data_IF_956829905052
#
_entry.id   IF_956829905052
#
_cell.length_a   1.000
_cell.length_b   1.000
_cell.length_c   1.000
_cell.angle_alpha   90.00
_cell.angle_beta   90.00
_cell.angle_gamma   90.00
#
_symmetry.space_group_name_H-M   'P 1'
#
loop_
_entity.id
_entity.type
_entity.pdbx_description
1 polymer ?
#
# COMPACT_ATOMS: atom_id res chain seq x y z
N UNK A 1 4.62 -28.87 -14.14
CA UNK A 1 4.85 -27.42 -14.48
C UNK A 1 3.15 -27.20 -13.68
N UNK A 2 3.79 -25.80 -12.89
CA UNK A 2 2.60 -25.06 -12.13
C UNK A 2 2.33 -23.70 -12.90
N UNK A 3 1.22 -23.87 -13.56
CA UNK A 3 1.18 -23.05 -14.58
C UNK A 3 -0.26 -22.30 -13.37
N UNK A 4 0.50 -21.09 -12.67
CA UNK A 4 -0.07 -20.22 -12.13
C UNK A 4 -1.49 -19.43 -12.99
N UNK A 5 -2.49 -19.12 -11.74
CA UNK A 5 -3.66 -18.63 -12.33
C UNK A 5 -3.48 -17.09 -12.93
N UNK A 6 -3.91 -17.03 -14.15
CA UNK A 6 -4.18 -15.38 -14.37
C UNK A 6 -4.99 -14.91 -13.48
N UNK A 7 -4.59 -13.64 -13.46
CA UNK A 7 -5.67 -12.67 -13.28
C UNK A 7 -6.14 -11.32 -14.38
N UNK A 8 -6.75 -11.82 -14.65
CA UNK A 8 -6.93 -10.88 -15.52
C UNK A 8 -8.81 -10.25 -15.68
N UNK A 9 -9.11 -8.74 -16.24
CA UNK A 9 -10.43 -8.56 -16.63
C UNK A 9 -10.80 -8.82 -16.98
N UNK A 10 -12.84 -9.47 -16.78
CA UNK A 10 -13.85 -9.28 -17.51
C UNK A 10 -14.54 -8.06 -17.61
N UNK A 11 -14.97 -7.59 -18.34
CA UNK A 11 -16.42 -6.83 -18.77
C UNK A 11 -17.70 -7.24 -18.74
N UNK A 12 -17.98 -6.98 -17.43
CA UNK A 12 -19.66 -7.09 -16.77
C UNK A 12 -20.39 -6.06 -17.35
N UNK A 13 -21.68 -6.10 -17.14
CA UNK A 13 -23.01 -5.33 -17.16
C UNK A 13 -23.13 -5.05 -15.96
N UNK A 14 -23.16 -3.78 -15.39
CA UNK A 14 -23.48 -3.23 -14.03
C UNK A 14 -24.70 -3.68 -13.61
N UNK A 15 -24.55 -4.14 -12.71
CA UNK A 15 -25.78 -4.56 -11.55
C UNK A 15 -25.45 -3.91 -9.89
N UNK A 16 -26.54 -3.87 -9.39
CA UNK A 16 -26.37 -3.08 -7.59
C UNK A 16 -25.42 -3.30 -7.20
N UNK A 17 -24.64 -2.60 -6.72
CA UNK A 17 -22.90 -3.16 -6.06
C UNK A 17 -22.20 -3.54 -6.46
N UNK A 18 -22.34 -3.00 -8.08
CA UNK A 18 -20.52 -3.54 -8.72
C UNK A 18 -19.62 -3.13 -8.62
N UNK A 19 -19.27 -2.39 -7.92
CA UNK A 19 -17.99 -1.10 -7.47
C UNK A 19 -17.76 -2.32 -6.47
N UNK A 20 -18.08 -3.39 -5.53
CA UNK A 20 -17.11 -4.07 -4.70
C UNK A 20 -16.80 -5.17 -5.68
N UNK A 21 -17.24 -5.33 -6.61
CA UNK A 21 -16.62 -6.30 -7.83
C UNK A 21 -15.46 -5.91 -8.67
N UNK A 22 -15.32 -4.54 -8.93
CA UNK A 22 -14.25 -3.88 -9.79
C UNK A 22 -12.91 -3.98 -9.42
N UNK A 23 -12.38 -3.74 -10.44
CA UNK A 23 -10.74 -3.75 -10.57
C UNK A 23 -10.72 -2.42 -10.39
N UNK A 24 -9.38 -2.04 -9.18
CA UNK A 24 -9.50 -0.43 -8.78
C UNK A 24 -8.60 0.25 -9.99
N UNK A 25 -9.38 1.72 -10.17
CA UNK A 25 -8.12 2.29 -11.28
C UNK A 25 -9.00 1.59 -12.44
N UNK A 26 -9.93 1.09 -12.81
CA UNK A 26 -9.95 0.45 -14.24
C UNK A 26 -10.79 1.28 -14.96
N UNK A 27 -10.64 1.93 -16.48
CA UNK A 27 -11.05 3.14 -17.03
C UNK A 27 -12.84 2.64 -16.51
N UNK A 28 -13.75 3.91 -16.57
CA UNK A 28 -14.89 3.56 -16.63
C UNK A 28 -15.73 3.39 -18.07
N UNK A 29 -16.64 2.13 -18.16
CA UNK A 29 -17.42 1.99 -19.45
C UNK A 29 -18.90 2.44 -18.98
N UNK A 30 -19.59 2.92 -20.35
CA UNK A 30 -21.03 3.01 -19.86
C UNK A 30 -21.72 1.66 -19.78
N UNK A 31 -22.41 1.65 -18.15
CA UNK A 31 -23.28 0.29 -18.20
C UNK A 31 -22.53 -1.00 -17.62
N UNK A 32 -21.43 -0.88 -18.04
CA UNK A 32 -20.23 -1.55 -17.87
C UNK A 32 -19.09 -1.89 -17.03
N UNK A 33 -18.39 -2.77 -16.62
CA UNK A 33 -17.44 -2.75 -15.69
C UNK A 33 -16.36 -3.53 -15.90
N UNK A 34 -15.16 -3.63 -15.64
CA UNK A 34 -13.77 -4.67 -15.43
C UNK A 34 -13.88 -5.39 -13.82
N UNK A 35 -14.65 -6.65 -13.60
CA UNK A 35 -14.69 -7.43 -12.85
C UNK A 35 -13.11 -8.30 -12.63
N UNK A 36 -13.32 -8.58 -10.96
CA UNK A 36 -12.09 -9.71 -10.61
C UNK A 36 -12.47 -10.67 -11.37
N UNK A 37 -11.47 -11.39 -12.36
CA UNK A 37 -11.67 -12.81 -12.55
C UNK A 37 -10.34 -13.65 -12.01
N UNK A 38 -10.26 -15.15 -12.19
CA UNK A 38 -9.75 -16.16 -12.21
C UNK A 38 -9.32 -17.19 -12.91
N UNK A 39 -8.47 -17.57 -14.08
CA UNK A 39 -8.27 -17.92 -15.23
C UNK A 39 -7.41 -19.34 -14.31
N UNK A 40 -7.97 -20.77 -14.50
CA UNK A 40 -7.71 -22.06 -13.86
C UNK A 40 -7.75 -23.00 -14.83
N UNK A 41 -6.71 -24.05 -14.61
CA UNK A 41 -6.54 -25.88 -15.19
C UNK A 41 -6.96 -26.56 -14.64
N UNK A 42 -6.91 -27.62 -15.33
CA UNK A 42 -6.43 -29.04 -13.98
C UNK A 42 -5.64 -29.13 -13.02
N UNK A 43 -4.71 -28.88 -13.50
CA UNK A 43 -2.85 -28.75 -12.65
C UNK A 43 -3.36 -27.63 -11.45
N UNK A 44 -4.24 -26.65 -11.85
CA UNK A 44 -4.36 -25.78 -10.30
C UNK A 44 -5.13 -26.05 -9.25
N UNK A 45 -6.37 -26.69 -10.24
CA UNK A 45 -7.75 -27.02 -9.75
C UNK A 45 -7.36 -27.95 -8.39
N UNK A 46 -6.38 -28.94 -8.51
CA UNK A 46 -6.06 -30.35 -7.92
C UNK A 46 -4.95 -30.01 -7.04
N UNK A 47 -3.74 -28.30 -7.33
CA UNK A 47 -2.85 -28.57 -6.39
C UNK A 47 -3.60 -27.03 -5.40
N UNK A 48 -4.63 -26.50 -5.54
CA UNK A 48 -5.22 -25.54 -4.67
C UNK A 48 -6.70 -25.49 -4.79
N UNK A 49 -7.36 -26.73 -4.32
CA UNK A 49 -8.68 -27.08 -4.31
C UNK A 49 -9.48 -26.34 -3.84
N UNK A 50 -10.28 -25.46 -3.90
CA UNK A 50 -11.71 -24.95 -3.94
C UNK A 50 -12.95 -25.44 -3.34
N UNK A 51 -13.34 -25.20 -2.32
CA UNK A 51 -14.92 -25.90 -1.85
C UNK A 51 -15.75 -25.20 -2.57
N UNK A 52 -17.25 -25.86 -2.75
CA UNK A 52 -18.08 -25.02 -3.31
C UNK A 52 -19.24 -25.41 -2.29
N UNK A 53 -19.89 -24.43 -2.26
CA UNK A 53 -20.60 -24.03 -1.29
C UNK A 53 -22.84 -24.32 -2.31
N UNK A 54 -22.49 -24.42 -3.13
CA UNK A 54 -23.78 -24.58 -4.27
C UNK A 54 -23.21 -24.90 -5.31
N UNK A 55 -24.18 -25.81 -6.26
CA UNK A 55 -23.45 -26.66 -7.51
C UNK A 55 -22.43 -27.43 -7.81
N UNK A 56 -21.67 -27.30 -8.66
CA UNK A 56 -20.42 -28.37 -8.85
C UNK A 56 -19.22 -27.41 -8.64
N UNK A 57 -18.16 -27.97 -8.81
CA UNK A 57 -16.95 -27.09 -9.13
C UNK A 57 -16.63 -28.24 -11.24
N UNK A 58 -15.76 -27.45 -11.82
CA UNK A 58 -15.50 -27.74 -12.91
C UNK A 58 -14.89 -29.42 -13.28
N UNK A 59 -15.11 -30.03 -14.06
CA UNK A 59 -14.46 -31.44 -13.98
C UNK A 59 -13.55 -31.62 -15.42
N UNK A 60 -12.42 -32.45 -15.49
CA UNK A 60 -11.38 -32.38 -16.25
C UNK A 60 -11.43 -31.81 -17.53
N UNK A 61 -12.10 -32.55 -18.18
CA UNK A 61 -12.73 -31.82 -19.73
C UNK A 61 -12.97 -30.55 -19.90
N UNK A 62 -13.34 -30.02 -19.08
CA UNK A 62 -13.97 -28.63 -19.42
C UNK A 62 -12.88 -27.66 -19.06
N UNK A 63 -11.84 -28.16 -18.24
CA UNK A 63 -10.60 -27.43 -18.01
C UNK A 63 -9.59 -27.17 -19.40
N UNK A 64 -9.80 -28.45 -19.79
CA UNK A 64 -9.06 -28.95 -21.04
C UNK A 64 -9.61 -28.60 -22.72
N UNK A 65 -10.48 -27.83 -22.72
CA UNK A 65 -11.42 -27.31 -23.72
C UNK A 65 -10.68 -26.08 -24.14
N UNK A 66 -10.88 -25.60 -25.81
CA UNK A 66 -11.00 -24.70 -26.57
C UNK A 66 -12.28 -24.43 -26.45
N UNK A 67 -12.52 -22.60 -25.63
CA UNK A 67 -13.64 -22.01 -25.89
C UNK A 67 -13.54 -20.66 -27.03
N UNK A 68 -12.71 -21.00 -27.89
CA UNK A 68 -12.79 -20.04 -28.91
C UNK A 68 -14.09 -19.92 -29.34
N UNK A 69 -14.39 -21.29 -29.60
CA UNK A 69 -15.50 -21.61 -30.80
C UNK A 69 -17.03 -22.21 -30.49
N UNK A 70 -16.98 -22.63 -28.87
CA UNK A 70 -17.88 -22.70 -28.14
C UNK A 70 -19.01 -21.74 -27.48
N UNK A 71 -20.25 -21.86 -27.57
CA UNK A 71 -22.18 -20.81 -27.21
C UNK A 71 -21.44 -21.20 -25.47
N UNK A 72 -21.28 -21.64 -25.04
CA UNK A 72 -21.29 -21.64 -23.37
C UNK A 72 -19.55 -22.12 -22.94
N UNK A 73 -19.51 -21.18 -21.81
CA UNK A 73 -17.83 -21.31 -20.91
C UNK A 73 -18.57 -21.68 -19.51
N UNK A 74 -18.36 -22.86 -18.78
CA UNK A 74 -18.44 -22.79 -17.28
C UNK A 74 -17.83 -21.78 -16.29
N UNK A 75 -18.38 -21.67 -15.36
CA UNK A 75 -18.29 -20.45 -14.53
C UNK A 75 -18.46 -20.88 -13.22
N UNK A 76 -17.25 -20.66 -12.25
CA UNK A 76 -17.44 -20.63 -10.56
C UNK A 76 -17.35 -19.14 -9.85
N UNK A 77 -18.44 -18.74 -9.28
CA UNK A 77 -18.54 -17.41 -8.74
C UNK A 77 -17.84 -17.53 -7.28
N UNK A 78 -17.20 -16.21 -6.69
CA UNK A 78 -17.07 -16.46 -5.50
C UNK A 78 -18.03 -16.15 -4.47
N UNK A 79 -17.93 -16.42 -3.35
CA UNK A 79 -19.07 -16.64 -2.43
C UNK A 79 -20.36 -14.93 -2.16
N UNK A 80 -19.64 -13.78 -2.77
CA UNK A 80 -20.29 -12.55 -2.79
C UNK A 80 -20.98 -12.75 -3.73
N UNK A 81 -20.98 -13.21 -4.56
CA UNK A 81 -21.65 -13.64 -5.98
C UNK A 81 -23.42 -13.64 -5.75
N UNK A 82 -23.59 -14.69 -4.19
CA UNK A 82 -24.72 -15.16 -3.62
C UNK A 82 -25.46 -14.33 -3.39
N UNK A 83 -26.99 -14.28 -3.75
CA UNK A 83 -28.03 -14.08 -4.15
C UNK A 83 -28.36 -12.41 -5.38
N UNK A 84 -26.80 -12.85 -5.91
CA UNK A 84 -26.73 -11.71 -7.26
C UNK A 84 -27.01 -12.78 -8.42
N UNK A 85 -26.67 -14.10 -8.45
CA UNK A 85 -26.35 -15.30 -9.42
C UNK A 85 -26.60 -16.22 -8.95
N UNK A 86 -27.71 -17.12 -9.54
CA UNK A 86 -27.79 -18.63 -9.11
C UNK A 86 -27.01 -19.67 -9.88
N UNK A 87 -26.67 -20.97 -9.37
CA UNK A 87 -26.53 -21.89 -10.67
C UNK A 87 -27.31 -21.89 -11.88
N UNK A 88 -27.10 -22.25 -12.78
CA UNK A 88 -27.59 -21.90 -14.17
C UNK A 88 -27.73 -20.82 -14.58
N UNK A 89 -28.02 -19.65 -14.09
CA UNK A 89 -27.73 -18.46 -14.94
C UNK A 89 -26.69 -18.32 -15.58
N UNK A 90 -27.31 -17.47 -16.69
CA UNK A 90 -26.35 -17.14 -18.19
C UNK A 90 -25.68 -15.71 -18.03
N UNK A 91 -24.46 -15.37 -18.16
CA UNK A 91 -23.46 -14.17 -18.03
C UNK A 91 -23.06 -13.74 -19.16
N UNK A 92 -23.23 -12.75 -19.48
CA UNK A 92 -22.19 -11.73 -20.94
C UNK A 92 -20.86 -11.87 -20.82
N UNK A 93 -19.84 -12.49 -21.21
CA UNK A 93 -18.90 -11.91 -21.14
C UNK A 93 -18.27 -11.13 -22.41
N UNK A 94 -16.98 -10.54 -22.09
CA UNK A 94 -16.91 -9.41 -23.37
C UNK A 94 -17.73 -9.26 -24.77
N UNK A 95 -18.79 -9.12 -24.23
CA UNK A 95 -20.18 -8.65 -25.31
C UNK A 95 -19.85 -9.92 -26.17
N UNK A 96 -19.20 -10.71 -26.09
CA UNK A 96 -19.36 -12.12 -27.23
C UNK A 96 -19.72 -13.58 -26.52
N UNK A 97 -19.05 -13.66 -25.50
CA UNK A 97 -19.44 -14.65 -25.05
C UNK A 97 -20.66 -15.27 -24.11
N UNK A 98 -20.71 -16.42 -23.49
CA UNK A 98 -22.16 -16.40 -22.83
C UNK A 98 -21.40 -17.43 -21.48
N UNK A 99 -21.17 -16.93 -20.36
CA UNK A 99 -20.42 -17.98 -18.73
C UNK A 99 -21.88 -18.18 -18.74
N UNK A 100 -22.14 -19.96 -18.25
CA UNK A 100 -22.70 -20.53 -17.52
C UNK A 100 -21.99 -20.58 -15.98
N UNK A 101 -23.10 -20.11 -15.06
CA UNK A 101 -22.60 -20.48 -13.79
C UNK A 101 -22.76 -22.11 -13.34
N UNK A 102 -21.60 -22.44 -13.23
CA UNK A 102 -21.89 -23.87 -12.41
C UNK A 102 -21.45 -24.37 -11.38
N UNK A 103 -21.19 -23.41 -10.87
CA UNK A 103 -21.13 -23.31 -8.91
C UNK A 103 -20.47 -22.04 -8.14
N UNK A 104 -20.98 -22.48 -7.09
CA UNK A 104 -20.41 -20.79 -6.09
C UNK A 104 -19.87 -21.40 -5.02
N UNK A 105 -18.38 -20.67 -4.67
CA UNK A 105 -17.29 -20.93 -3.58
C UNK A 105 -18.07 -21.04 -2.13
N UNK A 106 -17.58 -21.52 -1.35
CA UNK A 106 -17.54 -21.15 0.04
C UNK A 106 -16.84 -19.89 0.34
N UNK A 107 -16.97 -19.08 1.70
CA UNK A 107 -16.82 -17.59 1.80
C UNK A 107 -14.92 -17.98 1.75
N UNK A 108 -14.98 -16.97 1.95
CA UNK A 108 -13.09 -16.47 2.51
C UNK A 108 -12.34 -17.76 2.04
N UNK A 109 -12.34 -17.83 0.52
CA UNK A 109 -11.68 -18.69 0.06
C UNK A 109 -10.17 -18.43 -0.55
N UNK A 110 -9.22 -18.47 -0.27
CA UNK A 110 -7.66 -17.90 -0.50
C UNK A 110 -7.36 -18.69 -1.38
N UNK A 111 -6.87 -18.32 -2.80
CA UNK A 111 -5.61 -18.76 -3.48
C UNK A 111 -4.47 -17.92 -3.93
N UNK A 112 -3.11 -18.63 -4.59
CA UNK A 112 -2.39 -17.98 -4.88
C UNK A 112 -2.35 -17.23 -6.05
N UNK A 113 -1.82 -15.62 -5.81
CA UNK A 113 -2.04 -14.61 -6.83
C UNK A 113 -0.83 -14.24 -7.40
N UNK A 114 -0.84 -13.04 -7.84
CA UNK A 114 0.21 -12.83 -8.55
C UNK A 114 1.49 -12.47 -7.32
N UNK A 115 2.94 -13.47 -7.51
CA UNK A 115 3.72 -13.42 -6.78
C UNK A 115 4.61 -12.86 -6.95
N UNK A 116 4.51 -11.92 -7.46
CA UNK A 116 5.28 -10.25 -7.93
C UNK A 116 4.61 -9.12 -7.10
N UNK A 117 3.75 -9.23 -6.84
CA UNK A 117 2.39 -8.53 -6.10
C UNK A 117 2.91 -8.34 -4.56
N UNK A 118 2.47 -7.56 -3.82
CA UNK A 118 2.49 -6.96 -2.56
C UNK A 118 0.98 -8.57 -2.12
N UNK A 119 0.07 -8.58 -3.12
CA UNK A 119 -1.00 -9.69 -2.81
C UNK A 119 -0.44 -10.90 -3.26
N UNK A 120 -0.22 -11.42 -2.27
CA UNK A 120 0.39 -13.11 -3.02
C UNK A 120 -0.86 -14.05 -1.99
N UNK A 121 -1.63 -13.89 -2.14
CA UNK A 121 -2.78 -14.33 -1.80
C UNK A 121 -3.91 -13.98 -2.10
N UNK A 122 -4.76 -14.34 -2.90
CA UNK A 122 -6.00 -13.77 -3.19
C UNK A 122 -7.03 -14.41 -2.40
N UNK A 123 -8.28 -12.99 -2.42
CA UNK A 123 -8.97 -13.66 -1.27
C UNK A 123 -10.56 -13.75 -2.63
N UNK A 124 -10.91 -15.00 -3.12
CA UNK A 124 -11.56 -15.46 -4.27
C UNK A 124 -13.26 -14.96 -3.94
N UNK A 125 -14.08 -14.40 -2.79
CA UNK A 125 -14.94 -14.13 -2.59
C UNK A 125 -15.91 -12.74 -3.80
N UNK A 126 -14.70 -12.40 -4.28
CA UNK A 126 -15.78 -11.27 -5.67
C UNK A 126 -14.91 -11.69 -6.68
N UNK A 127 -14.87 -12.84 -6.85
CA UNK A 127 -13.85 -13.23 -8.20
C UNK A 127 -15.16 -14.05 -9.11
N UNK A 128 -14.42 -14.00 -10.17
CA UNK A 128 -15.24 -14.85 -11.49
C UNK A 128 -14.19 -15.91 -11.67
N UNK A 129 -14.49 -17.14 -11.68
CA UNK A 129 -13.36 -18.42 -11.87
C UNK A 129 -13.78 -18.90 -13.20
N UNK A 130 -12.99 -19.18 -14.19
CA UNK A 130 -13.23 -19.85 -15.66
C UNK A 130 -12.00 -20.62 -15.96
N UNK A 131 -11.99 -21.55 -16.74
CA UNK A 131 -11.07 -22.46 -17.87
C UNK A 131 -10.42 -21.17 -18.18
N UNK A 132 -8.90 -21.66 -18.51
CA UNK A 132 -7.45 -20.63 -19.16
C UNK A 132 -7.44 -20.69 -20.40
N UNK A 133 -8.17 -21.67 -21.62
CA UNK A 133 -8.17 -21.38 -22.43
C UNK A 133 -9.12 -20.44 -23.40
N UNK A 134 -10.02 -19.91 -22.71
CA UNK A 134 -10.54 -18.59 -23.12
C UNK A 134 -10.02 -17.49 -24.23
N UNK A 135 -8.66 -17.29 -23.70
CA UNK A 135 -7.91 -15.89 -24.43
C UNK A 135 -6.88 -16.41 -24.92
N UNK A 136 -6.70 -16.72 -26.44
CA UNK A 136 -5.42 -17.05 -26.85
C UNK A 136 -5.10 -15.90 -27.72
N UNK A 137 -3.78 -15.45 -27.61
CA UNK A 137 -3.10 -14.38 -28.42
C UNK A 137 -2.01 -13.68 -27.39
N UNK A 138 -1.20 -13.90 -26.54
CA UNK A 138 -0.94 -13.30 -25.01
C UNK A 138 0.27 -14.60 -25.39
N UNK A 139 1.58 -14.29 -25.20
CA UNK A 139 2.56 -15.19 -25.08
C UNK A 139 3.04 -14.94 -23.52
N UNK A 140 1.42 -15.71 -22.82
CA UNK A 140 1.91 -15.98 -21.18
C UNK A 140 3.45 -16.66 -20.55
N UNK A 141 4.16 -15.91 -19.39
CA UNK A 141 4.80 -16.64 -19.09
C UNK A 141 3.86 -17.56 -18.25
N UNK A 142 4.35 -18.71 -18.49
CA UNK A 142 3.53 -20.08 -18.05
C UNK A 142 3.79 -20.57 -16.44
N UNK A 143 4.68 -19.89 -16.21
CA UNK A 143 5.81 -20.51 -14.61
C UNK A 143 6.90 -19.82 -14.56
N UNK A 144 6.92 -19.16 -13.28
CA UNK A 144 8.17 -18.75 -12.80
C UNK A 144 9.33 -19.42 -12.27
N UNK A 145 10.11 -19.83 -12.18
CA UNK A 145 11.06 -20.53 -10.99
C UNK A 145 12.01 -19.42 -10.49
N UNK A 146 12.07 -19.25 -9.56
CA UNK A 146 12.77 -18.21 -8.82
C UNK A 146 14.22 -19.26 -8.30
N UNK A 147 15.44 -19.12 -8.82
CA UNK A 147 16.67 -19.42 -8.41
C UNK A 147 17.69 -18.49 -7.31
N UNK A 148 17.80 -19.32 -6.21
CA UNK A 148 18.60 -18.00 -5.45
C UNK A 148 19.97 -18.85 -5.66
N UNK A 149 20.98 -17.33 -5.62
CA UNK A 149 22.55 -17.79 -6.12
C UNK A 149 22.93 -17.55 -4.85
N UNK A 150 24.00 -18.20 -4.07
CA UNK A 150 24.63 -17.29 -2.87
C UNK A 150 25.47 -16.28 -3.49
N UNK A 151 25.71 -15.12 -2.08
CA UNK A 151 26.37 -13.66 -2.80
C UNK A 151 27.25 -13.63 -3.33
N UNK A 152 28.15 -14.51 -2.89
CA UNK A 152 29.50 -14.98 -3.58
C UNK A 152 29.58 -15.35 -5.15
N UNK A 153 28.48 -15.26 -5.68
CA UNK A 153 28.14 -16.57 -6.87
C UNK A 153 28.91 -14.99 -7.89
N UNK A 154 29.43 -15.87 -8.44
CA UNK A 154 29.96 -14.56 -9.70
C UNK A 154 28.89 -14.07 -10.72
N UNK A 155 28.70 -13.12 -11.92
CA UNK A 155 27.80 -12.95 -12.80
C UNK A 155 28.05 -13.77 -14.08
N UNK A 156 29.20 -14.54 -14.18
CA UNK A 156 29.58 -15.29 -15.45
C UNK A 156 28.92 -16.55 -15.05
N UNK A 157 29.17 -16.94 -13.89
CA UNK A 157 28.39 -18.46 -13.20
C UNK A 157 26.52 -18.25 -13.12
N UNK A 158 26.40 -17.04 -12.74
CA UNK A 158 25.03 -16.72 -13.04
C UNK A 158 24.19 -16.98 -14.60
N UNK A 159 25.25 -16.35 -15.32
CA UNK A 159 24.70 -16.78 -16.74
C UNK A 159 25.16 -17.87 -17.53
N UNK A 160 25.98 -18.18 -17.21
CA UNK A 160 25.98 -20.00 -17.30
C UNK A 160 24.81 -21.08 -17.12
N UNK A 161 24.56 -20.57 -15.89
CA UNK A 161 23.44 -21.28 -15.59
C UNK A 161 22.24 -21.04 -16.01
N UNK A 162 21.48 -19.63 -16.33
CA UNK A 162 20.66 -19.35 -17.45
C UNK A 162 20.99 -20.19 -18.58
N UNK A 163 21.74 -19.87 -19.53
CA UNK A 163 22.06 -20.80 -20.74
C UNK A 163 22.09 -22.09 -20.80
N UNK A 164 22.18 -22.29 -19.71
CA UNK A 164 22.16 -24.15 -19.91
C UNK A 164 20.44 -24.56 -19.50
N UNK A 165 19.63 -23.86 -18.48
CA UNK A 165 18.37 -23.94 -18.62
C UNK A 165 17.80 -23.75 -19.92
N UNK A 166 17.94 -22.47 -20.54
CA UNK A 166 17.69 -22.61 -21.99
C UNK A 166 17.69 -23.32 -22.75
N UNK A 167 19.23 -24.35 -22.58
CA UNK A 167 19.69 -25.25 -23.59
C UNK A 167 18.83 -26.32 -23.77
N UNK A 168 19.17 -27.00 -21.74
CA UNK A 168 18.39 -27.96 -21.59
C UNK A 168 16.31 -27.90 -21.85
N UNK A 169 15.98 -26.94 -21.71
CA UNK A 169 14.62 -27.12 -22.51
C UNK A 169 14.12 -26.62 -23.63
N UNK A 170 15.44 -26.16 -24.53
CA UNK A 170 15.14 -26.33 -25.44
C UNK A 170 15.72 -27.57 -26.36
N UNK A 171 16.79 -28.86 -25.86
CA UNK A 171 16.65 -29.88 -26.34
C UNK A 171 15.58 -30.70 -26.34
N UNK A 172 14.44 -30.17 -25.06
CA UNK A 172 13.01 -30.90 -25.20
C UNK A 172 11.74 -30.48 -25.85
N UNK A 173 12.25 -29.34 -26.72
CA UNK A 173 11.46 -28.51 -27.41
C UNK A 173 10.16 -27.76 -26.94
N UNK A 174 10.62 -27.42 -25.26
CA UNK A 174 10.23 -26.49 -24.57
C UNK A 174 11.08 -24.62 -25.10
N UNK A 175 10.02 -23.89 -24.63
CA UNK A 175 10.61 -22.64 -24.99
C UNK A 175 10.97 -22.55 -23.72
N UNK A 176 11.93 -21.66 -23.26
CA UNK A 176 11.70 -21.37 -21.61
C UNK A 176 12.92 -19.45 -21.90
N UNK A 177 13.07 -18.92 -20.98
CA UNK A 177 13.54 -18.01 -20.68
C UNK A 177 13.73 -17.96 -19.38
N UNK A 178 15.43 -17.45 -18.76
CA UNK A 178 15.55 -17.25 -17.46
C UNK A 178 17.00 -16.00 -17.76
N UNK A 179 16.45 -15.03 -17.01
CA UNK A 179 17.23 -13.84 -16.38
C UNK A 179 18.12 -13.34 -15.44
N UNK A 180 19.09 -13.01 -15.16
CA UNK A 180 19.21 -12.39 -13.86
C UNK A 180 18.47 -11.06 -13.71
N UNK A 181 18.20 -11.16 -12.46
CA UNK A 181 16.93 -10.38 -11.92
C UNK A 181 17.58 -8.99 -10.86
N UNK A 182 19.11 -10.02 -10.72
CA UNK A 182 20.01 -9.05 -9.31
C UNK A 182 20.15 -7.57 -9.72
N UNK A 183 20.82 -7.19 -10.88
CA UNK A 183 20.65 -6.08 -11.36
C UNK A 183 19.62 -5.16 -10.95
N UNK A 184 18.30 -5.57 -11.67
CA UNK A 184 17.22 -4.47 -11.77
C UNK A 184 16.62 -4.76 -10.11
N UNK A 185 16.70 -5.61 -9.08
CA UNK A 185 16.63 -5.62 -7.61
C UNK A 185 17.48 -4.19 -6.99
N UNK A 186 18.42 -4.90 -7.16
CA UNK A 186 19.62 -4.03 -6.53
C UNK A 186 19.47 -2.27 -6.88
N UNK A 187 18.70 -2.38 -7.89
CA UNK A 187 18.32 -1.23 -8.63
C UNK A 187 17.63 -0.57 -8.01
N UNK A 188 16.25 -1.40 -7.94
CA UNK A 188 14.67 -0.78 -7.18
C UNK A 188 15.41 -1.18 -5.50
N UNK A 189 16.16 -1.42 -4.83
CA UNK A 189 16.07 -1.10 -4.04
C UNK A 189 17.37 -0.10 -3.31
N UNK A 190 18.05 0.17 -4.08
CA UNK A 190 18.82 1.18 -4.48
C UNK A 190 18.31 2.75 -4.19
N UNK A 191 16.87 2.48 -5.53
CA UNK A 191 16.03 3.47 -5.58
C UNK A 191 14.88 3.78 -4.57
N UNK A 192 14.31 2.49 -3.55
CA UNK A 192 13.81 2.83 -2.68
C UNK A 192 14.45 3.29 -1.25
N UNK A 193 15.93 3.31 -1.09
CA UNK A 193 16.73 3.72 0.04
C UNK A 193 16.82 5.42 -0.69
N UNK A 194 17.35 5.57 -1.45
CA UNK A 194 17.68 7.05 -2.14
C UNK A 194 16.08 7.79 -1.64
N UNK A 195 14.92 7.33 -2.21
CA UNK A 195 14.00 7.99 -2.15
C UNK A 195 13.14 8.35 -0.31
N UNK A 196 13.60 6.95 0.32
CA UNK A 196 13.87 6.92 1.79
C UNK A 196 14.68 8.51 2.54
N UNK A 197 15.80 8.22 1.86
CA UNK A 197 16.78 9.26 2.07
C UNK A 197 16.51 10.79 1.86
N UNK A 198 16.10 10.75 0.74
CA UNK A 198 15.72 12.44 0.13
C UNK A 198 14.17 12.81 0.84
N UNK A 199 13.40 12.31 1.35
CA UNK A 199 12.32 12.09 2.61
C UNK A 199 12.74 12.60 3.53
N UNK A 200 13.71 11.62 4.24
CA UNK A 200 14.38 12.24 5.47
C UNK A 200 15.17 13.68 5.12
N UNK A 201 15.92 13.74 4.10
CA UNK A 201 16.77 14.86 4.04
C UNK A 201 15.61 16.13 4.11
N UNK A 202 14.73 16.40 2.97
CA UNK A 202 13.78 17.02 2.83
C UNK A 202 12.92 17.42 4.46
N UNK A 203 12.35 16.31 5.62
CA UNK A 203 11.70 16.31 7.03
C UNK A 203 13.06 17.02 7.61
N UNK A 204 14.18 16.72 7.55
CA UNK A 204 15.02 17.77 8.31
C UNK A 204 15.26 19.10 8.22
N UNK A 205 14.90 19.48 6.97
CA UNK A 205 15.29 20.65 6.64
C UNK A 205 13.97 21.32 6.98
N UNK A 206 12.98 21.20 7.15
CA UNK A 206 11.69 21.61 6.91
C UNK A 206 11.75 21.94 8.43
N UNK A 207 11.86 21.15 9.43
CA UNK A 207 12.18 20.72 10.52
C UNK A 207 13.29 21.42 11.30
N UNK A 208 13.97 22.20 10.45
CA UNK A 208 14.96 23.35 11.31
C UNK A 208 14.20 24.66 10.18
N UNK A 209 13.23 24.61 9.90
CA UNK A 209 12.65 26.11 9.32
C UNK A 209 11.80 26.20 10.33
N UNK A 210 11.04 25.42 10.28
CA UNK A 210 10.11 25.39 11.95
C UNK A 210 10.44 25.59 12.97
N UNK A 211 11.77 25.07 13.72
CA UNK A 211 12.53 25.91 14.90
C UNK A 211 13.11 27.12 14.62
N UNK A 212 13.29 27.75 13.63
CA UNK A 212 14.15 28.64 13.72
C UNK A 212 12.43 29.70 13.65
N UNK A 213 11.57 29.27 12.61
CA UNK A 213 10.24 30.21 12.76
C UNK A 213 9.70 30.63 14.55
N UNK A 214 9.74 29.14 14.98
CA UNK A 214 9.02 29.26 16.37
C UNK A 214 9.64 29.67 17.02
N UNK A 215 10.62 29.85 17.19
CA UNK A 215 12.08 30.29 17.96
C UNK A 215 11.46 31.66 17.78
N UNK A 216 11.87 32.39 16.63
CA UNK A 216 11.56 33.57 16.25
C UNK A 216 10.65 33.86 17.24
N UNK A 217 9.07 33.79 16.94
CA UNK A 217 7.82 34.19 17.43
C UNK A 217 7.67 33.76 18.80
N UNK A 218 8.83 33.34 19.78
CA UNK A 218 8.61 33.19 21.00
C UNK A 218 9.34 34.41 21.46
N UNK A 219 10.52 34.56 21.27
CA UNK A 219 11.12 36.00 21.36
C UNK A 219 10.34 36.96 20.88
N UNK A 220 10.02 37.27 20.20
CA UNK A 220 9.00 38.31 19.82
C UNK A 220 7.98 38.34 20.60
N UNK A 221 7.41 37.32 21.16
CA UNK A 221 6.28 37.38 22.14
C UNK A 221 6.76 38.13 23.37
N UNK A 222 8.07 37.63 23.70
CA UNK A 222 9.06 37.88 25.17
C UNK A 222 9.41 39.52 24.97
N UNK A 223 9.69 40.25 23.84
CA UNK A 223 9.99 41.62 23.60
C UNK A 223 8.38 42.07 23.99
N UNK A 224 7.46 41.58 23.10
CA UNK A 224 6.19 42.25 22.85
C UNK A 224 5.52 42.85 24.33
N UNK A 225 5.27 41.34 25.30
CA UNK A 225 5.14 41.57 26.50
C UNK A 225 6.42 41.72 27.69
N UNK A 226 7.34 42.59 27.36
CA UNK A 226 8.57 42.78 28.29
C UNK A 226 7.83 43.70 29.27
N UNK A 227 7.27 44.52 29.44
CA UNK A 227 6.22 45.23 30.12
C UNK A 227 5.16 44.19 31.42
N UNK A 228 4.43 43.33 30.81
CA UNK A 228 4.11 42.88 31.76
C UNK A 228 4.71 41.83 32.66
N UNK A 229 5.84 41.13 31.88
CA UNK A 229 6.73 40.93 32.35
C UNK A 229 7.36 41.66 33.85
N UNK A 230 7.40 42.78 33.24
CA UNK A 230 8.36 43.62 34.42
C UNK A 230 6.92 43.98 35.71
N UNK A 231 5.66 43.59 35.57
CA UNK A 231 4.77 44.11 36.81
C UNK A 231 4.29 42.97 37.04
N UNK A 232 4.54 41.53 36.26
CA UNK A 232 4.42 40.36 37.36
C UNK A 232 5.75 39.77 38.30
N UNK A 233 6.97 40.66 37.51
CA UNK A 233 8.09 40.63 38.69
C UNK A 233 8.25 41.47 39.48
N UNK A 234 7.36 42.88 39.58
CA UNK A 234 7.29 43.94 40.69
C UNK A 234 6.26 43.03 41.65
N UNK A 235 5.41 42.41 41.16
CA UNK A 235 4.50 41.85 41.71
C UNK A 235 4.61 40.48 42.92
N UNK A 236 6.14 40.22 42.36
CA UNK A 236 6.87 39.06 42.88
C UNK A 236 7.03 38.07 42.43
N UNK A 237 6.36 37.89 41.03
CA UNK A 237 7.18 36.68 40.72
C UNK A 237 8.49 36.63 39.92
N UNK A 238 8.91 35.33 40.27
CA UNK A 238 10.15 34.72 39.87
C UNK A 238 9.86 34.63 38.71
N UNK A 239 11.42 34.71 37.65
CA UNK A 239 11.77 33.93 36.76
C UNK A 239 11.55 32.98 36.23
N UNK A 240 11.23 31.68 36.98
CA UNK A 240 10.59 30.24 36.52
C UNK A 240 9.53 30.40 36.54
N UNK A 241 8.44 31.44 36.77
CA UNK A 241 7.08 31.92 36.20
C UNK A 241 6.75 32.49 34.71
N UNK A 242 8.22 33.28 34.32
CA UNK A 242 8.06 33.89 33.70
C UNK A 242 8.33 32.51 32.42
N UNK A 243 9.38 32.14 32.60
CA UNK A 243 9.55 30.95 31.46
C UNK A 243 8.75 29.40 31.30
N UNK A 244 7.64 30.07 32.41
CA UNK A 244 6.56 28.70 32.87
C UNK A 244 5.58 29.09 31.47
N UNK A 245 5.38 30.19 31.52
CA UNK A 245 4.13 31.24 30.43
C UNK A 245 5.04 30.80 29.31
N UNK A 246 5.90 31.00 28.67
CA UNK A 246 6.49 30.66 27.60
C UNK A 246 6.25 29.32 27.26
N UNK A 247 7.43 28.53 28.03
CA UNK A 247 7.23 26.79 27.69
C UNK A 247 5.41 26.21 27.47
N UNK A 248 4.50 26.65 28.60
CA UNK A 248 3.26 26.18 28.09
C UNK A 248 2.46 26.62 26.78
N UNK A 249 2.30 28.41 26.47
CA UNK A 249 2.69 28.52 25.17
C UNK A 249 2.70 27.86 24.04
N UNK A 250 4.19 27.30 24.06
CA UNK A 250 4.62 26.39 22.63
C UNK A 250 3.93 25.10 23.61
N UNK A 251 4.20 24.29 24.73
CA UNK A 251 2.99 22.99 24.89
C UNK A 251 1.87 22.90 24.13
N UNK A 252 0.97 24.54 24.38
CA UNK A 252 -0.06 24.11 23.60
C UNK A 252 -0.61 24.40 22.17
N UNK A 253 0.51 25.32 21.36
CA UNK A 253 0.83 25.21 20.17
C UNK A 253 1.34 23.40 19.63
N UNK A 254 2.21 22.91 20.05
CA UNK A 254 2.01 21.47 19.73
C UNK A 254 1.10 20.85 20.44
N UNK A 255 0.53 20.81 21.07
CA UNK A 255 -0.79 19.78 21.26
C UNK A 255 -1.71 20.13 20.43
N UNK A 256 -2.48 21.21 20.47
CA UNK A 256 -3.40 21.62 19.34
C UNK A 256 -2.75 21.22 17.59
N UNK A 257 -1.88 21.74 17.66
CA UNK A 257 -0.85 20.87 16.24
C UNK A 257 -1.22 19.63 15.93
N UNK A 258 -0.42 18.32 16.87
CA UNK A 258 -0.98 17.25 17.14
C UNK A 258 -2.03 16.80 17.28
N UNK A 259 -3.04 17.29 17.86
CA UNK A 259 -4.54 16.84 17.32
C UNK A 259 -5.13 17.34 15.94
N UNK A 260 -4.39 18.49 15.62
CA UNK A 260 -5.31 18.65 13.68
C UNK A 260 -4.16 17.46 13.30
N UNK A 261 -3.20 16.88 13.29
CA UNK A 261 -2.41 15.98 12.68
C UNK A 261 -3.36 14.75 12.36
N UNK A 262 -4.13 14.07 13.62
CA UNK A 262 -4.65 13.01 12.95
C UNK A 262 -5.40 12.51 12.00
N UNK A 263 -6.26 13.65 11.69
CA UNK A 263 -7.19 12.96 10.30
C UNK A 263 -6.32 12.94 9.19
N UNK A 264 -5.17 13.75 9.31
CA UNK A 264 -4.05 13.30 8.27
C UNK A 264 -3.49 11.95 8.13
N UNK A 265 -3.30 11.40 9.44
CA UNK A 265 -2.77 9.90 9.41
C UNK A 265 -3.86 8.91 9.23
N UNK A 266 -5.27 9.49 9.88
CA UNK A 266 -6.18 8.30 9.66
C UNK A 266 -6.82 7.97 8.19
N UNK A 267 -6.46 9.00 6.93
CA UNK A 267 -6.78 9.39 6.04
C UNK A 267 -5.84 8.33 5.16
N UNK A 268 -4.97 8.46 5.32
CA UNK A 268 -3.47 6.99 4.58
C UNK A 268 -3.72 5.60 5.18
N UNK A 269 -4.84 5.48 6.57
CA UNK A 269 -5.01 4.50 7.08
C UNK A 269 -6.26 3.66 6.92
N UNK A 270 -7.33 4.10 5.96
CA UNK A 270 -8.25 3.79 5.24
C UNK A 270 -8.07 2.31 4.92
N UNK A 271 -6.67 2.58 4.05
CA UNK A 271 -6.30 1.47 3.16
C UNK A 271 -5.86 -0.12 4.14
N UNK A 272 -5.08 0.59 5.08
CA UNK A 272 -3.87 -0.61 5.67
C UNK A 272 -3.85 -0.48 7.06
N UNK A 273 -5.25 -0.48 7.89
CA UNK A 273 -5.24 -0.50 9.24
C UNK A 273 -4.02 0.62 10.23
N UNK A 274 -5.00 0.57 11.43
CA UNK A 274 -3.55 2.00 12.47
C UNK A 274 -2.94 1.47 13.15
N UNK A 275 -1.51 1.78 12.63
CA UNK A 275 -0.41 1.40 13.13
C UNK A 275 -0.05 2.89 14.21
N UNK A 276 -0.81 2.38 15.56
CA UNK A 276 -0.17 3.36 16.43
C UNK A 276 1.25 3.48 16.80
N UNK A 277 2.49 2.67 16.82
CA UNK A 277 3.38 3.27 17.20
C UNK A 277 4.23 4.63 16.58
N UNK A 278 3.65 5.00 15.36
CA UNK A 278 4.75 5.79 14.82
C UNK A 278 4.13 7.03 15.22
N UNK A 279 2.42 7.28 15.98
CA UNK A 279 2.07 8.19 16.18
C UNK A 279 2.57 8.54 17.85
N UNK A 280 2.84 7.31 18.62
CA UNK A 280 3.21 7.57 19.69
C UNK A 280 4.31 8.16 19.84
N UNK A 281 5.51 7.41 18.82
CA UNK A 281 6.98 8.23 18.19
C UNK A 281 6.78 9.46 18.20
N UNK A 282 6.16 10.21 17.20
CA UNK A 282 5.83 11.44 16.91
C UNK A 282 5.46 12.42 18.31
N UNK A 283 4.85 11.71 18.77
CA UNK A 283 4.70 12.97 20.07
C UNK A 283 5.91 12.86 21.06
N UNK A 284 6.65 11.92 21.47
CA UNK A 284 7.86 11.75 22.02
C UNK A 284 8.92 12.83 21.08
N UNK A 285 8.38 12.61 20.12
CA UNK A 285 9.67 13.64 19.17
C UNK A 285 9.18 15.19 19.27
N UNK A 286 8.13 14.96 19.38
CA UNK A 286 7.80 16.44 19.54
C UNK A 286 7.85 17.46 21.12
N UNK A 287 7.70 16.62 22.11
CA UNK A 287 8.31 16.75 23.60
C UNK A 287 9.69 17.02 23.45
N UNK A 288 10.78 16.03 22.51
CA UNK A 288 11.88 16.31 22.77
C UNK A 288 12.46 17.77 22.43
N UNK A 289 11.56 18.11 21.12
CA UNK A 289 11.94 19.35 19.81
C UNK A 289 11.29 20.60 20.75
N UNK A 290 10.42 20.40 21.35
CA UNK A 290 10.29 21.65 22.40
C UNK A 290 11.19 21.77 23.78
N UNK A 291 11.84 20.74 24.14
CA UNK A 291 12.86 21.56 24.78
C UNK A 291 13.76 21.88 24.13
N UNK A 292 14.47 21.39 23.23
CA UNK A 292 15.04 22.07 22.03
C UNK A 292 15.23 24.00 21.94
N UNK A 293 13.62 23.81 21.06
CA UNK A 293 13.17 25.42 20.68
C UNK A 293 13.43 26.08 22.39
N UNK A 294 12.48 25.57 23.02
CA UNK A 294 12.97 26.64 24.31
C UNK A 294 14.13 27.52 25.13
N UNK A 295 15.59 26.45 24.94
CA UNK A 295 16.96 26.85 25.15
C UNK A 295 17.33 28.24 25.02
N UNK A 296 17.13 28.84 23.71
CA UNK A 296 17.02 29.77 23.28
C UNK A 296 16.00 30.97 23.92
N UNK A 297 15.07 31.00 23.86
CA UNK A 297 13.83 32.00 24.86
C UNK A 297 14.63 32.05 26.41
N UNK A 298 14.88 30.70 26.73
CA UNK A 298 14.81 31.07 28.24
C UNK A 298 16.41 31.51 28.64
N UNK A 299 17.30 31.41 28.11
CA UNK A 299 18.50 32.42 27.97
C UNK A 299 18.08 33.88 27.48
N UNK A 300 17.27 34.42 26.93
CA UNK A 300 16.79 35.50 26.76
C UNK A 300 16.40 35.92 27.95
N UNK A 301 15.57 35.26 28.40
CA UNK A 301 14.56 35.90 29.36
C UNK A 301 15.68 35.88 31.23
N UNK A 302 16.41 34.97 31.02
CA UNK A 302 17.50 35.08 32.15
C UNK A 302 18.09 36.70 31.84
N UNK A 303 18.54 37.18 30.69
CA UNK A 303 19.71 37.94 30.12
C UNK A 303 18.38 39.25 30.23
N UNK A 304 17.15 39.31 30.58
CA UNK A 304 16.40 40.50 30.85
C UNK A 304 16.48 41.13 32.31
N UNK A 305 17.33 42.33 32.18
CA UNK A 305 17.73 43.57 33.48
C UNK A 305 16.68 44.07 33.98
N UNK A 306 16.34 43.77 34.90
CA UNK A 306 15.09 44.68 35.54
C UNK A 306 14.77 45.93 34.95
N UNK A 307 16.06 46.89 35.26
CA UNK A 307 16.24 48.03 35.16
C UNK A 307 15.39 48.63 33.82
N UNK A 308 15.96 47.39 32.61
CA UNK A 308 15.72 47.67 31.33
C UNK A 308 14.18 47.41 31.12
N UNK A 309 13.45 46.27 31.34
CA UNK A 309 11.98 46.07 32.28
C UNK A 309 11.17 46.82 32.04
N UNK A 310 11.24 47.96 33.51
CA UNK A 310 10.76 48.81 34.07
C UNK A 310 11.15 50.15 33.38
N UNK A 311 12.02 50.39 32.69
CA UNK A 311 12.40 51.54 31.96
C UNK A 311 11.01 51.62 30.45
N UNK A 312 11.02 50.64 29.97
CA UNK A 312 10.22 50.81 28.69
C UNK A 312 11.26 51.64 27.73
N UNK A 313 11.68 51.09 26.34
CA UNK A 313 12.48 51.86 25.52
C UNK A 313 12.30 53.29 25.07
N UNK A 314 13.00 53.95 26.02
CA UNK A 314 13.50 55.49 25.02
C UNK A 314 13.57 55.06 23.55
#
# INVERSE_FOLDING_TARGET
>A
MLTLNSVEPIVLDKFNNYENFKIPNSPEIPDKFYANSLHINSDTLKRFPFNISHGRSFNDEELSLDYTSKDFIPLVLGNKFTGIYDVGDSITLDETYTGIVIGILDDNQLNPGNITSDKRLINLDNYIIFPNKYIDNGSYITGGALIHFEKSASKEYINSVCSDIRKIFDDIGVAVDSRDFSEILYANINSYLSSIKDKLMISVIITIFIFVSITLTLLNNILLYKKDFAIHHLAGANTLNIISIIANQLTIISLIATILSIPFFAIKTITDGLNILPLFLSIIFIVFLNIIVLIIPIISIKNLNLTQLIKGEE
#
